data_IF_597445497543
#
_entry.id   IF_597445497543
#
_cell.length_a   1.000
_cell.length_b   1.000
_cell.length_c   1.000
_cell.angle_alpha   90.00
_cell.angle_beta   90.00
_cell.angle_gamma   90.00
#
_symmetry.space_group_name_H-M   'P 1'
#
loop_
_entity.id
_entity.type
_entity.pdbx_description
1 polymer ?
#
# COMPACT_ATOMS: atom_id res chain seq x y z
N UNK A 1 -19.13 27.17 16.30
CA UNK A 1 -19.91 26.02 16.89
C UNK A 1 -18.95 25.59 17.74
N UNK A 2 -19.62 24.84 18.92
CA UNK A 2 -18.96 24.32 20.62
C UNK A 2 -19.02 22.89 19.75
N UNK A 3 -17.97 21.87 20.42
CA UNK A 3 -17.73 20.54 20.24
C UNK A 3 -18.35 20.27 21.87
N UNK A 4 -19.29 19.05 21.45
CA UNK A 4 -19.92 18.26 22.63
C UNK A 4 -19.50 17.23 22.55
N UNK A 5 -18.36 17.61 23.77
CA UNK A 5 -17.41 16.34 24.30
C UNK A 5 -18.26 15.33 24.94
N UNK A 6 -19.93 15.10 25.24
CA UNK A 6 -20.43 14.01 26.23
C UNK A 6 -21.05 12.92 25.17
N UNK A 7 -20.06 13.04 23.86
CA UNK A 7 -20.28 11.37 23.09
C UNK A 7 -19.94 10.17 23.88
N UNK A 8 -20.68 9.80 24.67
CA UNK A 8 -20.94 8.09 25.07
C UNK A 8 -21.44 7.23 24.20
N UNK A 9 -20.34 6.87 23.41
CA UNK A 9 -21.15 5.77 22.33
C UNK A 9 -22.34 4.94 23.44
N UNK A 10 -23.63 5.12 22.60
CA UNK A 10 -24.80 4.11 22.70
C UNK A 10 -24.16 2.99 22.23
N UNK A 11 -24.44 1.87 23.05
CA UNK A 11 -24.29 0.33 22.75
C UNK A 11 -25.48 -0.46 21.68
N UNK A 12 -25.91 1.03 21.28
CA UNK A 12 -27.15 0.37 19.82
C UNK A 12 -26.07 -0.74 19.03
N UNK A 13 -26.32 -2.29 19.29
CA UNK A 13 -26.33 -3.19 18.55
C UNK A 13 -25.08 -3.08 17.60
N UNK A 14 -24.13 -3.55 17.62
CA UNK A 14 -23.03 -3.67 16.70
C UNK A 14 -23.32 -4.67 15.70
N UNK A 15 -24.03 -4.41 14.90
CA UNK A 15 -24.24 -4.98 13.81
C UNK A 15 -22.97 -6.10 13.89
N UNK A 16 -23.03 -7.35 14.12
CA UNK A 16 -21.61 -8.37 13.97
C UNK A 16 -21.73 -8.52 12.26
N UNK A 17 -21.20 -7.32 11.36
CA UNK A 17 -21.12 -7.67 10.22
C UNK A 17 -19.75 -9.00 10.06
N UNK A 18 -20.75 -9.72 9.23
CA UNK A 18 -19.60 -11.34 8.75
C UNK A 18 -18.11 -10.31 9.06
N UNK A 19 -17.35 -10.93 9.04
CA UNK A 19 -15.86 -10.86 8.56
C UNK A 19 -15.84 -12.03 7.53
N UNK A 20 -15.31 -11.68 6.23
CA UNK A 20 -14.86 -12.91 5.01
C UNK A 20 -13.79 -13.69 5.80
N UNK A 21 -14.51 -14.85 6.03
CA UNK A 21 -13.39 -15.79 6.33
C UNK A 21 -12.45 -16.57 5.60
N UNK A 22 -11.82 -15.61 5.04
CA UNK A 22 -10.70 -15.99 4.12
C UNK A 22 -9.38 -16.05 5.26
N UNK A 23 -8.26 -17.67 4.92
CA UNK A 23 -6.59 -17.62 5.36
C UNK A 23 -6.13 -16.30 4.61
N UNK A 24 -6.72 -15.66 3.94
CA UNK A 24 -5.82 -14.00 3.85
C UNK A 24 -6.06 -13.22 4.51
N UNK A 25 -7.08 -13.32 5.22
CA UNK A 25 -7.98 -11.93 5.84
C UNK A 25 -7.30 -12.52 7.79
N UNK A 26 -7.33 -13.57 7.67
CA UNK A 26 -7.11 -13.96 8.96
C UNK A 26 -5.36 -13.90 9.22
N UNK A 27 -4.89 -14.35 8.35
CA UNK A 27 -3.32 -13.87 8.30
C UNK A 27 -3.06 -12.76 8.81
N UNK A 28 -3.35 -11.76 7.56
CA UNK A 28 -3.31 -10.10 8.32
C UNK A 28 -4.24 -9.84 9.42
N UNK A 29 -4.71 -10.48 10.54
CA UNK A 29 -5.41 -10.42 11.10
C UNK A 29 -4.69 -10.75 12.15
N UNK A 30 -3.55 -11.90 12.16
CA UNK A 30 -2.34 -12.11 13.32
C UNK A 30 -1.29 -11.39 12.47
N UNK A 31 -1.05 -10.14 11.63
CA UNK A 31 -0.13 -9.35 11.27
C UNK A 31 1.04 -9.78 10.40
N UNK A 32 0.57 -10.31 9.46
CA UNK A 32 1.12 -11.35 8.31
C UNK A 32 0.57 -10.93 7.06
N UNK A 33 1.45 -10.41 5.91
CA UNK A 33 0.75 -10.17 5.07
C UNK A 33 0.67 -11.62 4.00
N UNK A 34 -0.11 -11.80 3.48
CA UNK A 34 -0.17 -13.11 2.83
C UNK A 34 0.34 -13.06 1.58
N UNK A 35 1.16 -14.30 1.11
CA UNK A 35 1.97 -14.90 0.21
C UNK A 35 0.76 -14.68 -0.71
N UNK A 36 1.25 -14.88 -2.18
CA UNK A 36 0.82 -14.86 -3.58
C UNK A 36 0.93 -16.12 -4.61
N UNK A 37 0.68 -17.40 -4.76
CA UNK A 37 1.07 -18.23 -5.46
C UNK A 37 1.04 -18.01 -6.72
N UNK A 38 0.50 -17.53 -7.44
CA UNK A 38 0.94 -16.76 -8.75
C UNK A 38 1.84 -16.22 -9.36
N UNK A 39 2.49 -15.51 -8.37
CA UNK A 39 3.24 -14.48 -8.23
C UNK A 39 4.87 -15.00 -7.62
N UNK A 40 4.60 -15.98 -6.91
CA UNK A 40 5.13 -16.89 -6.31
C UNK A 40 6.06 -16.51 -4.88
N UNK A 41 4.94 -15.56 -4.01
CA UNK A 41 5.54 -14.86 -2.66
C UNK A 41 5.37 -15.91 -1.62
N UNK A 42 5.98 -15.61 -0.91
CA UNK A 42 5.55 -16.29 0.27
C UNK A 42 5.29 -15.10 1.72
N UNK A 43 4.49 -15.67 2.82
CA UNK A 43 4.14 -15.10 3.58
C UNK A 43 4.92 -13.82 4.04
N UNK A 44 4.36 -12.67 4.82
CA UNK A 44 5.38 -12.04 5.29
C UNK A 44 4.90 -11.54 6.89
N UNK A 45 5.70 -11.92 8.44
CA UNK A 45 5.51 -11.63 9.53
C UNK A 45 5.47 -10.69 9.71
N UNK A 46 5.05 -9.52 9.66
CA UNK A 46 5.03 -8.02 10.53
C UNK A 46 4.94 -7.64 11.95
N UNK A 47 4.23 -8.70 12.65
CA UNK A 47 4.06 -7.72 13.69
C UNK A 47 3.71 -8.95 15.08
N UNK A 48 4.04 -9.33 16.14
CA UNK A 48 4.22 -10.24 16.88
C UNK A 48 2.41 -9.57 17.48
N UNK A 49 1.85 -11.33 17.73
CA UNK A 49 0.33 -11.03 18.41
C UNK A 49 0.35 -10.81 19.78
N UNK A 50 0.12 -8.79 19.76
CA UNK A 50 0.29 -8.85 21.11
C UNK A 50 -1.09 -7.81 21.76
N UNK A 51 -1.85 -7.89 22.86
CA UNK A 51 -2.41 -7.01 22.71
C UNK A 51 -1.44 -5.28 23.08
N UNK A 52 -1.79 -4.77 22.89
CA UNK A 52 -1.41 -2.83 22.68
C UNK A 52 -2.61 -2.34 23.57
N UNK A 53 -2.56 -2.79 24.77
CA UNK A 53 -2.92 -1.87 25.81
C UNK A 53 -2.56 -0.73 26.10
N UNK A 54 -1.33 -0.74 25.86
CA UNK A 54 -0.57 0.53 25.81
C UNK A 54 0.10 1.32 25.27
N UNK A 55 -0.77 2.46 25.27
CA UNK A 55 -0.58 3.76 24.29
C UNK A 55 -0.58 4.11 22.93
N UNK A 56 -2.00 4.62 22.67
CA UNK A 56 -1.97 5.63 21.51
C UNK A 56 -1.22 6.39 22.04
N UNK A 57 -0.65 7.03 21.04
CA UNK A 57 0.38 8.50 21.16
C UNK A 57 -0.80 9.37 21.20
N UNK A 58 -0.58 10.09 22.25
CA UNK A 58 -1.54 11.56 21.96
C UNK A 58 -1.36 12.52 20.61
N UNK A 59 -0.19 12.13 19.87
CA UNK A 59 0.21 12.79 19.08
C UNK A 59 0.42 11.41 17.55
N UNK A 60 -0.51 11.90 16.27
CA UNK A 60 -0.47 11.27 15.43
C UNK A 60 0.89 11.05 14.41
N UNK A 61 1.96 12.50 14.88
CA UNK A 61 3.00 12.35 14.50
C UNK A 61 3.94 11.43 14.94
N UNK A 62 3.90 11.10 16.18
CA UNK A 62 5.18 10.69 17.00
C UNK A 62 4.76 8.99 16.91
N UNK A 63 4.10 8.18 16.44
CA UNK A 63 4.02 6.79 16.20
C UNK A 63 5.33 5.91 15.75
N UNK A 64 6.10 6.08 16.74
CA UNK A 64 6.98 4.86 17.15
C UNK A 64 6.29 3.47 17.38
N UNK A 65 6.55 2.13 16.37
CA UNK A 65 6.37 1.22 17.04
C UNK A 65 7.41 0.78 17.93
N UNK A 66 6.39 -0.52 18.75
CA UNK A 66 7.13 -0.68 19.46
C UNK A 66 8.75 -1.84 18.82
N UNK A 67 9.87 -1.81 19.78
CA UNK A 67 10.59 -2.12 19.07
C UNK A 67 10.87 -4.00 18.71
N UNK A 68 9.97 -4.70 19.63
CA UNK A 68 9.75 -5.64 19.36
C UNK A 68 8.88 -5.88 17.59
N UNK A 69 7.77 -4.89 17.29
CA UNK A 69 7.34 -4.90 15.91
C UNK A 69 8.78 -4.47 15.42
N UNK A 70 9.49 -3.50 15.14
CA UNK A 70 10.91 -3.12 14.14
C UNK A 70 11.72 -4.36 13.82
N UNK A 71 11.79 -5.13 15.33
CA UNK A 71 12.54 -6.03 14.99
C UNK A 71 12.55 -7.20 13.75
N UNK A 72 10.93 -7.65 14.19
CA UNK A 72 9.78 -8.76 13.43
C UNK A 72 10.27 -7.85 11.87
N UNK A 73 9.70 -6.43 11.94
CA UNK A 73 9.77 -6.48 10.19
C UNK A 73 11.39 -6.27 9.97
N UNK A 74 12.01 -5.89 10.34
CA UNK A 74 13.51 -5.84 10.23
C UNK A 74 14.11 -7.62 9.79
N UNK A 75 13.07 -8.38 10.68
CA UNK A 75 13.67 -9.58 10.26
C UNK A 75 13.26 -10.05 8.82
N UNK A 76 11.59 -10.03 8.70
CA UNK A 76 10.62 -10.11 7.19
C UNK A 76 11.46 -9.69 6.24
N UNK A 77 11.75 -8.36 6.57
CA UNK A 77 12.39 -7.75 5.22
C UNK A 77 13.64 -8.60 4.76
N UNK A 78 14.68 -8.78 5.50
CA UNK A 78 15.74 -9.94 5.42
C UNK A 78 15.34 -11.04 4.56
N UNK A 79 14.73 -11.50 5.16
CA UNK A 79 13.83 -13.06 4.55
C UNK A 79 13.88 -12.98 3.06
N UNK A 80 12.77 -11.83 2.69
CA UNK A 80 12.58 -11.64 1.56
C UNK A 80 13.68 -10.87 0.80
N UNK A 81 15.06 -10.73 1.19
CA UNK A 81 16.50 -10.26 0.56
C UNK A 81 16.07 -8.89 0.24
N UNK A 82 15.39 -7.61 1.28
CA UNK A 82 15.92 -6.46 1.06
C UNK A 82 17.16 -6.02 1.79
N UNK A 83 17.98 -5.37 1.49
CA UNK A 83 19.09 -4.71 1.35
C UNK A 83 19.29 -4.19 3.37
N UNK A 84 19.95 -4.62 4.16
CA UNK A 84 20.38 -4.05 5.36
C UNK A 84 20.62 -2.34 5.40
N UNK A 85 21.01 -1.42 4.70
CA UNK A 85 21.01 -0.30 4.21
C UNK A 85 18.99 -0.13 4.38
N UNK A 86 18.01 -0.21 3.48
CA UNK A 86 16.91 0.01 3.40
C UNK A 86 16.36 -0.73 5.08
N UNK A 87 16.30 -1.48 5.24
CA UNK A 87 16.19 -2.53 6.97
C UNK A 87 16.56 -1.23 7.78
N UNK A 88 17.78 -0.71 8.00
CA UNK A 88 17.92 0.14 8.83
C UNK A 88 17.27 1.78 8.49
N UNK A 89 17.00 2.15 7.17
CA UNK A 89 16.27 3.71 7.36
C UNK A 89 14.93 3.42 7.16
N UNK A 90 14.16 2.57 7.16
CA UNK A 90 12.60 1.86 7.43
C UNK A 90 12.45 1.82 8.96
N UNK A 91 13.35 0.80 9.75
CA UNK A 91 13.26 0.88 11.10
C UNK A 91 14.19 1.37 11.96
N UNK A 92 14.80 2.84 11.70
CA UNK A 92 15.25 3.69 12.01
C UNK A 92 14.09 4.32 13.06
N UNK A 93 14.25 5.01 14.49
CA UNK A 93 13.83 6.17 15.17
C UNK A 93 13.52 6.90 14.13
N UNK A 94 12.35 6.94 13.92
CA UNK A 94 11.42 8.21 12.98
C UNK A 94 11.72 7.70 11.06
N UNK A 95 12.01 6.52 11.34
CA UNK A 95 12.02 5.65 9.64
C UNK A 95 11.47 5.89 9.20
N UNK A 96 11.03 5.47 8.11
CA UNK A 96 10.34 5.31 7.06
C UNK A 96 9.32 4.35 6.91
N UNK A 97 8.69 3.94 8.01
CA UNK A 97 7.74 2.69 8.10
C UNK A 97 6.77 3.17 7.05
N UNK A 98 6.15 4.24 6.33
CA UNK A 98 5.39 4.42 5.51
C UNK A 98 5.39 3.26 4.20
N UNK A 99 6.92 3.04 3.85
CA UNK A 99 7.23 2.28 2.66
C UNK A 99 7.00 0.75 3.40
N UNK A 100 6.60 0.14 4.71
CA UNK A 100 6.12 -1.44 4.78
C UNK A 100 4.78 -1.16 4.65
N UNK A 101 3.76 0.03 3.96
CA UNK A 101 2.57 0.19 4.03
C UNK A 101 2.15 -0.33 2.18
N UNK A 102 3.56 0.45 1.67
CA UNK A 102 3.52 0.36 0.15
C UNK A 102 4.23 -1.31 0.16
N UNK A 103 4.82 -1.68 0.78
CA UNK A 103 5.19 -3.23 0.60
C UNK A 103 3.78 -4.17 0.39
N UNK A 104 3.07 -3.69 2.03
CA UNK A 104 1.98 -4.27 2.03
C UNK A 104 1.13 -4.33 0.74
N UNK A 105 0.59 -3.43 -0.33
CA UNK A 105 -0.38 -2.91 -0.95
C UNK A 105 -0.12 -3.54 -2.27
N UNK A 106 1.56 -4.37 -2.41
CA UNK A 106 2.73 -4.60 -3.75
C UNK A 106 2.25 -6.07 -3.55
N UNK A 107 2.83 -6.90 -2.08
CA UNK A 107 2.29 -7.88 -1.80
C UNK A 107 1.04 -8.85 -1.55
N UNK A 108 -0.09 -7.90 -1.40
CA UNK A 108 -1.03 -8.50 -1.01
C UNK A 108 -2.48 -9.28 -1.62
N UNK A 109 -2.38 -10.41 -1.64
CA UNK A 109 -3.17 -11.22 -2.58
C UNK A 109 -3.95 -10.82 -2.89
N UNK A 110 -4.83 -10.59 -1.89
CA UNK A 110 -6.17 -9.83 -2.31
C UNK A 110 -7.38 -8.67 -2.31
N UNK A 111 -8.50 -8.69 -2.97
CA UNK A 111 -9.36 -7.46 -2.51
C UNK A 111 -10.36 -7.90 -2.36
N UNK A 112 -11.41 -6.84 -1.63
CA UNK A 112 -12.41 -7.24 -1.59
C UNK A 112 -13.46 -8.43 -2.16
N UNK A 113 -14.48 -9.47 -1.60
CA UNK A 113 -14.89 -10.14 -3.11
C UNK A 113 -15.75 -9.67 -3.71
N UNK A 114 -15.59 -9.97 -4.68
CA UNK A 114 -16.37 -9.36 -5.92
C UNK A 114 -17.91 -9.54 -5.41
N UNK A 115 -18.76 -8.19 -5.67
CA UNK A 115 -20.23 -8.51 -5.55
C UNK A 115 -20.46 -8.23 -3.87
N UNK A 116 -19.17 -7.82 -2.96
CA UNK A 116 -19.31 -7.91 -1.68
C UNK A 116 -19.68 -6.25 -1.07
N UNK A 117 -20.15 -5.71 -0.35
CA UNK A 117 -19.89 -4.28 0.56
C UNK A 117 -19.07 -4.61 1.58
N UNK A 118 -18.38 -5.42 2.02
CA UNK A 118 -17.49 -5.91 3.00
C UNK A 118 -16.34 -5.65 2.41
N UNK A 119 -15.43 -4.03 2.71
CA UNK A 119 -14.28 -3.76 2.22
C UNK A 119 -13.20 -4.13 3.45
N UNK A 120 -13.84 -4.35 4.52
CA UNK A 120 -12.69 -3.75 6.03
C UNK A 120 -11.92 -4.70 5.93
N UNK A 121 -10.88 -5.11 6.78
CA UNK A 121 -9.80 -5.62 7.06
C UNK A 121 -8.95 -5.09 7.89
N UNK A 122 -8.36 -6.12 8.93
CA UNK A 122 -7.80 -5.54 9.72
C UNK A 122 -6.22 -5.10 9.13
N UNK A 123 -5.47 -4.33 9.80
CA UNK A 123 -4.42 -3.38 9.89
C UNK A 123 -3.36 -4.36 10.56
N UNK A 124 -2.56 -5.51 9.57
CA UNK A 124 -1.28 -5.92 10.14
C UNK A 124 -0.16 -5.08 10.77
N UNK A 125 0.19 -3.87 10.06
CA UNK A 125 0.86 -3.16 10.87
C UNK A 125 0.90 -2.13 11.70
N UNK A 126 -0.44 -2.56 12.63
CA UNK A 126 -1.67 -1.46 13.52
C UNK A 126 -1.02 -0.25 13.35
N UNK A 127 -0.58 0.17 12.60
CA UNK A 127 -0.28 1.72 12.68
C UNK A 127 -1.26 2.69 11.40
N UNK A 128 -1.19 3.83 11.73
CA UNK A 128 -2.23 5.03 11.08
C UNK A 128 -1.63 5.40 9.68
N UNK A 129 -1.16 4.49 9.06
CA UNK A 129 0.20 4.62 7.55
C UNK A 129 -0.27 4.00 6.30
N UNK A 130 -1.01 4.52 5.47
CA UNK A 130 -1.35 4.00 4.26
C UNK A 130 -1.24 5.10 2.75
N UNK A 131 0.38 4.50 2.69
CA UNK A 131 0.98 5.72 1.52
C UNK A 131 0.14 5.83 0.44
N UNK A 132 0.03 4.66 -0.98
CA UNK A 132 -1.07 4.65 -1.55
C UNK A 132 -2.26 5.29 -1.54
N UNK A 133 -2.70 5.09 -0.24
CA UNK A 133 -4.26 5.82 -0.29
C UNK A 133 -4.11 7.16 0.27
N UNK A 134 -3.44 7.99 0.04
CA UNK A 134 -3.26 9.49 0.18
C UNK A 134 -3.80 9.87 -1.28
N UNK A 135 -4.59 11.03 -1.30
CA UNK A 135 -4.83 11.67 -2.38
C UNK A 135 -3.79 12.25 -3.10
N UNK A 136 -2.83 12.62 -2.35
CA UNK A 136 -1.42 13.32 -2.70
C UNK A 136 -0.92 12.16 -3.92
N UNK A 137 -0.55 10.85 -2.95
CA UNK A 137 -0.12 9.87 -4.22
C UNK A 137 -0.45 9.67 -5.46
N UNK A 138 -1.62 9.45 -5.11
CA UNK A 138 -2.63 8.91 -6.25
C UNK A 138 -2.73 10.19 -7.58
N UNK A 139 -2.75 11.35 -7.29
CA UNK A 139 -2.68 12.90 -8.15
C UNK A 139 -1.19 12.60 -8.65
N UNK A 140 -0.05 12.74 -8.10
CA UNK A 140 1.03 12.36 -8.19
C UNK A 140 1.68 11.36 -9.02
N UNK A 141 1.06 10.25 -8.78
CA UNK A 141 1.11 9.09 -9.21
C UNK A 141 0.65 9.05 -11.34
N UNK A 142 -0.61 9.51 -11.22
CA UNK A 142 -1.63 9.47 -12.15
C UNK A 142 -0.37 10.68 -13.29
N UNK A 143 -0.26 12.25 -12.94
CA UNK A 143 0.62 13.14 -12.98
C UNK A 143 1.67 12.60 -14.14
N UNK A 144 2.49 11.58 -13.27
CA UNK A 144 3.70 11.45 -14.06
C UNK A 144 3.50 10.08 -14.81
N UNK A 145 2.56 9.17 -14.68
CA UNK A 145 2.34 8.26 -15.49
C UNK A 145 2.29 8.82 -16.74
N UNK A 146 1.28 10.16 -16.62
CA UNK A 146 0.64 10.84 -17.95
C UNK A 146 1.79 11.27 -18.89
N UNK A 147 2.95 12.30 -18.03
CA UNK A 147 3.84 12.67 -18.49
C UNK A 147 4.61 11.49 -19.04
N UNK A 148 4.94 10.56 -18.62
CA UNK A 148 5.87 9.14 -19.55
C UNK A 148 4.88 8.92 -20.22
N UNK A 149 3.77 8.57 -20.49
CA UNK A 149 3.35 7.72 -21.80
C UNK A 149 3.43 9.15 -23.07
N UNK A 150 3.19 10.35 -22.55
CA UNK A 150 3.16 11.33 -23.44
C UNK A 150 5.27 11.17 -23.98
N UNK A 151 5.91 10.99 -23.20
CA UNK A 151 7.39 10.55 -24.03
C UNK A 151 7.82 9.27 -24.83
N UNK A 152 6.65 8.40 -23.99
CA UNK A 152 6.77 7.37 -24.80
C UNK A 152 5.71 6.33 -25.18
N UNK A 153 5.09 7.00 -26.39
CA UNK A 153 3.76 7.17 -27.02
C UNK A 153 3.13 5.64 -27.55
N UNK A 154 4.13 4.49 -27.59
CA UNK A 154 4.34 3.83 -28.56
C UNK A 154 3.82 2.43 -27.60
N UNK A 155 3.45 2.62 -26.33
CA UNK A 155 3.36 1.86 -24.96
C UNK A 155 2.17 1.46 -25.40
N UNK A 156 0.99 0.50 -25.59
CA UNK A 156 -0.26 0.55 -25.87
C UNK A 156 -0.64 0.00 -23.91
N UNK A 157 0.20 -0.79 -23.43
CA UNK A 157 -0.06 -1.32 -21.68
C UNK A 157 -0.14 0.18 -20.69
N UNK A 158 1.09 1.18 -21.06
CA UNK A 158 1.16 2.25 -20.61
C UNK A 158 0.06 2.83 -20.93
N UNK A 159 -0.79 2.78 -21.70
CA UNK A 159 -1.81 3.59 -21.98
C UNK A 159 -3.05 3.28 -21.26
N UNK A 160 -3.16 1.69 -21.17
CA UNK A 160 -4.09 1.17 -20.34
C UNK A 160 -4.47 1.47 -18.91
N UNK A 161 -2.61 1.49 -18.57
CA UNK A 161 -2.73 1.75 -17.44
C UNK A 161 -3.13 3.40 -16.46
N UNK A 162 -2.72 4.10 -17.69
CA UNK A 162 -3.22 5.63 -17.90
C UNK A 162 -4.59 5.49 -17.60
N UNK A 163 -5.36 5.08 -18.26
CA UNK A 163 -6.77 4.98 -18.73
C UNK A 163 -7.49 4.26 -17.61
N UNK A 164 -6.97 3.25 -16.64
CA UNK A 164 -7.54 3.43 -15.35
C UNK A 164 -7.65 4.24 -14.52
N UNK A 165 -6.31 4.79 -14.07
CA UNK A 165 -6.46 6.07 -13.33
C UNK A 165 -7.69 6.99 -13.79
N UNK A 166 -7.39 7.24 -14.78
CA UNK A 166 -8.09 8.66 -15.64
C UNK A 166 -9.72 8.05 -15.26
N UNK A 167 -10.40 6.79 -15.64
CA UNK A 167 -11.30 6.19 -15.14
C UNK A 167 -11.76 6.26 -13.85
N UNK A 168 -10.67 5.82 -12.84
CA UNK A 168 -11.12 6.14 -11.14
C UNK A 168 -11.41 7.31 -10.95
N UNK A 169 -10.25 8.73 -11.64
CA UNK A 169 -10.18 9.75 -11.53
C UNK A 169 -11.87 10.30 -12.04
N UNK A 170 -12.45 9.72 -13.08
CA UNK A 170 -13.76 10.37 -13.32
C UNK A 170 -14.49 9.89 -12.98
N UNK A 171 -14.68 8.46 -12.69
CA UNK A 171 -16.46 7.82 -12.34
C UNK A 171 -16.16 7.84 -10.58
N UNK A 172 -15.03 7.71 -9.81
CA UNK A 172 -15.01 7.28 -8.65
C UNK A 172 -14.19 9.08 -7.86
N UNK A 173 -14.92 9.61 -8.59
CA UNK A 173 -13.84 10.77 -8.42
C UNK A 173 -13.89 11.54 -6.90
N UNK A 174 -14.91 10.89 -6.22
CA UNK A 174 -14.92 11.24 -4.21
C UNK A 174 -13.64 10.48 -3.94
N UNK A 175 -13.69 8.98 -4.54
CA UNK A 175 -12.69 8.18 -4.45
C UNK A 175 -11.85 8.51 -4.51
N UNK A 176 -11.23 8.59 -5.82
CA UNK A 176 -9.99 9.45 -6.05
C UNK A 176 -9.47 10.62 -5.12
N UNK A 177 -10.26 11.64 -4.91
CA UNK A 177 -9.74 12.93 -4.18
C UNK A 177 -9.91 12.62 -2.60
N UNK A 178 -10.66 11.44 -2.11
CA UNK A 178 -9.91 11.77 -0.64
C UNK A 178 -8.94 10.82 0.29
N UNK A 179 -8.62 11.13 0.84
CA UNK A 179 -7.46 10.14 1.78
C UNK A 179 -8.05 9.11 2.19
N UNK A 180 -7.86 8.11 1.90
CA UNK A 180 -8.52 7.03 3.01
C UNK A 180 -7.15 6.62 4.05
N UNK A 181 -7.49 7.51 5.25
CA UNK A 181 -7.20 6.76 6.63
C UNK A 181 -7.92 6.07 7.21
N UNK A 182 -7.78 5.72 8.45
CA UNK A 182 -9.28 5.17 9.83
C UNK A 182 -9.93 6.31 9.90
N UNK A 183 -10.07 7.79 9.18
CA UNK A 183 -11.01 8.35 9.19
C UNK A 183 -12.18 8.96 9.08
N UNK A 184 -12.17 7.73 7.65
CA UNK A 184 -13.57 7.51 7.04
C UNK A 184 -14.79 7.25 8.12
N UNK A 185 -15.84 8.46 7.90
CA UNK A 185 -17.54 8.06 8.37
C UNK A 185 -17.17 6.58 8.40
N UNK A 186 -17.98 5.85 9.26
CA UNK A 186 -18.21 4.03 9.54
C UNK A 186 -19.23 3.43 7.96
N UNK A 187 -20.02 4.89 7.23
CA UNK A 187 -20.31 4.34 6.70
C UNK A 187 -19.93 4.38 5.30
N UNK A 188 -18.97 5.21 4.98
CA UNK A 188 -18.12 5.07 3.59
C UNK A 188 -17.32 3.87 3.35
N UNK A 189 -18.69 3.27 1.67
CA UNK A 189 -18.44 1.94 1.60
C UNK A 189 -18.03 2.25 0.09
N UNK A 190 -16.65 1.45 -0.34
CA UNK A 190 -16.70 1.78 -1.78
C UNK A 190 -17.55 1.18 -2.34
N UNK A 191 -18.24 1.95 -3.98
CA UNK A 191 -19.38 1.13 -4.60
C UNK A 191 -18.93 -0.68 -5.29
N UNK A 192 -20.00 -1.06 -5.01
CA UNK A 192 -19.45 -2.82 -6.03
C UNK A 192 -18.70 -2.53 -7.14
N UNK A 193 -19.21 -1.64 -7.81
CA UNK A 193 -18.80 -1.20 -9.30
C UNK A 193 -17.20 -1.08 -8.99
N UNK A 194 -16.71 0.07 -8.46
CA UNK A 194 -15.34 0.53 -7.75
C UNK A 194 -14.81 -1.08 -7.64
N UNK A 195 -15.49 -1.67 -7.01
CA UNK A 195 -14.42 -3.41 -6.48
C UNK A 195 -14.12 -4.00 -7.64
N UNK A 196 -15.45 -4.27 -8.72
CA UNK A 196 -15.60 -5.01 -9.56
C UNK A 196 -14.04 -4.70 -10.76
N UNK A 197 -14.24 -3.08 -10.65
CA UNK A 197 -13.31 -2.32 -11.62
C UNK A 197 -11.86 -2.59 -11.32
N UNK A 198 -11.62 -2.41 -9.52
CA UNK A 198 -10.10 -3.30 -9.30
C UNK A 198 -10.02 -4.41 -9.16
N UNK A 199 -11.04 -5.27 -9.33
CA UNK A 199 -10.86 -7.00 -9.81
C UNK A 199 -9.96 -7.26 -10.91
N UNK A 200 -10.78 -6.54 -12.14
CA UNK A 200 -10.45 -6.25 -13.59
C UNK A 200 -9.48 -6.05 -13.77
N UNK A 201 -8.58 -4.64 -13.03
CA UNK A 201 -6.97 -4.41 -12.75
C UNK A 201 -6.62 -5.38 -12.35
N UNK A 202 -6.71 -5.90 -11.37
CA UNK A 202 -5.69 -7.28 -10.51
C UNK A 202 -5.81 -8.24 -11.14
N UNK A 203 -6.26 -8.30 -11.82
CA UNK A 203 -6.54 -9.51 -13.02
C UNK A 203 -5.44 -9.25 -14.12
N UNK A 204 -5.58 -8.37 -14.54
CA UNK A 204 -5.17 -7.79 -15.02
C UNK A 204 -3.34 -7.87 -15.39
N UNK A 205 -3.10 -6.97 -14.18
CA UNK A 205 -2.06 -6.77 -13.74
C UNK A 205 -1.19 -8.38 -13.41
N UNK A 206 -1.84 -9.10 -12.38
CA UNK A 206 -1.83 -10.60 -12.46
C UNK A 206 -1.10 -11.18 -13.60
N UNK A 207 -1.58 -11.22 -14.40
CA UNK A 207 -1.57 -12.04 -16.04
C UNK A 207 -0.19 -11.13 -16.39
N UNK A 208 -0.21 -10.16 -16.68
CA UNK A 208 1.48 -9.56 -17.01
C UNK A 208 2.11 -9.66 -16.47
N UNK A 209 2.52 -9.86 -15.22
CA UNK A 209 3.32 -10.46 -13.94
C UNK A 209 3.63 -11.92 -14.21
N UNK A 210 2.75 -12.85 -14.70
CA UNK A 210 2.50 -13.95 -14.54
C UNK A 210 3.46 -13.97 -16.31
N UNK A 211 2.75 -13.29 -16.96
CA UNK A 211 3.50 -13.64 -18.65
C UNK A 211 5.16 -13.51 -18.61
N UNK A 212 5.66 -12.10 -17.33
CA UNK A 212 6.61 -11.63 -17.57
C UNK A 212 7.51 -13.03 -16.54
N UNK A 213 6.84 -13.79 -15.65
CA UNK A 213 7.39 -14.90 -14.54
C UNK A 213 7.85 -15.92 -15.93
N UNK A 214 6.79 -16.19 -16.73
CA UNK A 214 7.17 -17.08 -17.80
C UNK A 214 7.76 -17.17 -18.95
N UNK A 215 8.42 -15.77 -19.57
CA UNK A 215 8.43 -15.80 -21.08
C UNK A 215 10.00 -15.04 -20.45
N UNK A 216 10.51 -14.60 -19.45
CA UNK A 216 11.56 -13.88 -19.12
C UNK A 216 12.04 -14.01 -17.72
N UNK A 217 12.05 -14.81 -16.57
CA UNK A 217 12.19 -15.43 -15.56
C UNK A 217 12.52 -14.01 -14.62
N UNK A 218 11.76 -13.66 -14.82
CA UNK A 218 11.64 -12.38 -14.10
C UNK A 218 10.68 -12.37 -12.68
N UNK A 219 11.36 -12.39 -11.62
CA UNK A 219 10.40 -12.63 -10.57
C UNK A 219 9.57 -11.22 -10.32
N UNK A 220 8.31 -11.33 -9.68
CA UNK A 220 7.75 -9.96 -9.14
C UNK A 220 8.81 -9.91 -7.78
N UNK A 221 9.05 -10.60 -6.56
CA UNK A 221 9.26 -9.77 -5.66
C UNK A 221 10.52 -9.33 -5.97
N UNK A 222 11.92 -9.52 -7.57
CA UNK A 222 12.87 -8.60 -7.36
C UNK A 222 12.42 -7.48 -7.54
N UNK A 223 11.28 -7.07 -8.48
CA UNK A 223 10.65 -5.94 -8.81
C UNK A 223 10.08 -5.11 -7.40
N UNK A 224 9.56 -5.97 -6.68
CA UNK A 224 9.01 -5.45 -5.22
C UNK A 224 10.36 -4.98 -4.26
N UNK A 225 11.53 -5.54 -4.02
CA UNK A 225 12.90 -5.56 -3.58
C UNK A 225 13.34 -4.29 -3.52
N UNK A 226 13.34 -4.19 -5.46
CA UNK A 226 13.94 -3.20 -6.16
C UNK A 226 13.30 -1.51 -5.86
N UNK A 227 12.02 -1.84 -5.87
CA UNK A 227 10.76 -0.23 -5.30
C UNK A 227 11.30 0.26 -3.84
N UNK A 228 11.74 -0.95 -2.95
CA UNK A 228 11.77 -0.59 -1.84
C UNK A 228 13.22 0.14 -1.55
N UNK A 229 14.06 -0.13 -2.33
CA UNK A 229 15.55 0.58 -2.49
C UNK A 229 15.31 2.06 -3.08
N UNK A 230 14.70 2.12 -4.21
CA UNK A 230 13.95 2.84 -4.91
C UNK A 230 13.25 4.43 -4.12
N UNK A 231 12.27 3.58 -3.09
CA UNK A 231 11.72 4.53 -2.27
C UNK A 231 12.14 4.81 -1.04
N UNK A 232 13.17 4.49 -0.93
CA UNK A 232 14.46 5.10 0.26
C UNK A 232 15.02 5.84 -0.29
N UNK A 233 15.64 5.93 -1.18
CA UNK A 233 16.73 6.92 -2.05
C UNK A 233 15.45 8.21 -2.22
N UNK A 234 14.12 7.73 -2.62
CA UNK A 234 13.42 8.89 -2.86
C UNK A 234 12.91 9.83 -1.56
N UNK A 235 12.83 8.86 -0.61
CA UNK A 235 12.52 9.39 0.95
C UNK A 235 13.95 10.86 1.38
N UNK A 236 14.82 10.20 1.09
CA UNK A 236 16.16 10.53 1.76
C UNK A 236 16.16 12.13 0.78
N UNK A 237 16.04 11.69 -0.40
CA UNK A 237 15.90 13.12 -1.51
C UNK A 237 14.67 14.22 -1.09
N UNK A 238 13.49 13.63 -0.91
CA UNK A 238 12.27 14.55 -0.92
C UNK A 238 12.84 15.37 0.73
N UNK A 239 13.35 14.55 1.81
CA UNK A 239 13.33 14.90 2.85
C UNK A 239 14.82 16.22 2.39
N UNK A 240 15.86 15.93 1.91
CA UNK A 240 17.10 16.80 1.38
C UNK A 240 16.20 17.91 0.65
N UNK A 241 15.25 18.01 -0.55
CA UNK A 241 14.54 19.28 -1.08
C UNK A 241 13.78 20.02 -0.37
N UNK A 242 13.15 19.14 1.09
CA UNK A 242 12.62 20.21 1.68
C UNK A 242 13.06 20.99 2.92
N UNK A 243 14.44 19.70 3.42
CA UNK A 243 15.20 20.52 4.29
C UNK A 243 16.28 21.82 4.02
N UNK A 244 16.37 21.77 2.02
CA UNK A 244 17.07 22.88 1.16
C UNK A 244 16.31 23.87 0.94
N UNK A 245 14.51 24.34 1.07
CA UNK A 245 13.59 24.90 0.16
C UNK A 245 13.50 24.20 -0.91
N UNK A 246 13.65 23.00 -1.44
CA UNK A 246 14.07 23.13 -3.18
C UNK A 246 13.04 21.93 -3.10
N UNK A 247 11.70 22.08 -2.53
CA UNK A 247 10.66 21.56 -2.79
C UNK A 247 9.68 21.65 -3.99
N UNK A 248 9.52 21.05 -4.98
CA UNK A 248 8.42 21.20 -6.18
C UNK A 248 7.50 21.29 -6.00
N UNK A 249 6.60 20.99 -5.14
CA UNK A 249 5.43 21.27 -4.64
C UNK A 249 5.34 22.79 -4.60
N UNK A 250 4.62 23.78 -5.31
CA UNK A 250 4.74 25.09 -5.50
C UNK A 250 2.74 25.19 -5.35
N UNK A 251 2.09 23.75 -5.07
CA UNK A 251 0.84 23.63 -4.50
C UNK A 251 -0.10 23.58 -6.19
N UNK A 252 0.29 23.91 -7.58
CA UNK A 252 -0.43 23.96 -8.87
C UNK A 252 -0.61 22.24 -8.94
N UNK A 253 -0.12 21.40 -8.43
CA UNK A 253 -0.64 20.09 -8.73
C UNK A 253 -1.59 19.15 -7.74
N UNK A 254 -1.24 19.67 -6.62
CA UNK A 254 -2.12 19.38 -5.50
C UNK A 254 -2.72 20.56 -4.53
N UNK A 255 -3.96 20.89 -5.19
CA UNK A 255 -4.38 22.24 -4.36
C UNK A 255 -4.34 21.62 -2.73
N UNK A 256 -4.47 22.54 -2.26
CA UNK A 256 -4.41 21.94 -0.29
C UNK A 256 -3.93 21.02 0.26
N UNK A 257 -2.58 20.90 -0.19
CA UNK A 257 -1.96 19.89 -0.31
C UNK A 257 -2.12 19.47 1.21
N UNK A 258 -2.07 18.10 2.10
CA UNK A 258 -2.77 18.69 3.19
C UNK A 258 -1.15 17.28 3.65
N UNK A 259 -0.74 16.70 3.09
CA UNK A 259 1.08 16.14 3.35
C UNK A 259 2.01 16.32 2.25
N UNK A 260 2.60 17.98 2.16
CA UNK A 260 3.50 18.54 1.34
C UNK A 260 4.93 17.34 1.20
N UNK A 261 5.29 16.25 2.21
CA UNK A 261 6.42 15.52 2.34
C UNK A 261 5.89 14.12 1.24
N UNK A 262 4.71 13.83 1.23
CA UNK A 262 4.31 12.91 0.48
C UNK A 262 4.45 13.52 -0.71
N UNK A 263 3.80 14.65 -1.36
CA UNK A 263 3.74 15.34 -2.80
C UNK A 263 5.34 14.88 -3.07
N UNK A 264 6.15 15.36 -2.46
CA UNK A 264 7.51 15.91 -2.84
C UNK A 264 8.32 14.18 -2.90
N UNK A 265 8.17 13.35 -2.21
CA UNK A 265 8.52 11.95 -1.94
C UNK A 265 8.03 11.35 -3.23
N UNK A 266 6.94 11.42 -3.77
CA UNK A 266 6.42 10.71 -5.16
C UNK A 266 6.39 11.35 -6.65
N UNK A 267 6.78 12.66 -6.69
CA UNK A 267 7.70 13.28 -7.04
C UNK A 267 8.72 12.75 -7.45
N UNK A 268 9.59 12.41 -6.59
CA UNK A 268 11.08 11.53 -6.47
C UNK A 268 11.14 10.67 -6.95
N UNK A 269 9.76 9.55 -7.65
CA UNK A 269 9.60 8.59 -7.85
C UNK A 269 10.52 8.31 -9.10
N UNK A 270 9.79 9.58 -10.10
CA UNK A 270 10.03 9.51 -11.49
C UNK A 270 11.25 9.99 -11.79
N UNK A 271 12.24 10.21 -11.22
CA UNK A 271 13.19 11.24 -11.36
C UNK A 271 14.19 10.38 -12.00
N UNK A 272 15.04 10.42 -13.46
CA UNK A 272 15.48 9.92 -14.11
C UNK A 272 16.87 9.06 -13.27
N UNK A 273 17.24 9.47 -11.99
CA UNK A 273 18.21 8.85 -11.18
C UNK A 273 17.64 7.70 -10.43
N UNK A 274 16.23 7.93 -10.41
CA UNK A 274 15.53 6.69 -9.50
C UNK A 274 15.21 5.73 -9.99
N UNK A 275 14.70 6.05 -11.74
CA UNK A 275 14.14 5.47 -12.96
C UNK A 275 15.82 4.02 -13.07
N UNK A 276 16.83 5.15 -13.41
CA UNK A 276 17.83 4.54 -13.29
C UNK A 276 18.24 3.70 -11.89
N UNK A 277 18.18 3.93 -10.70
CA UNK A 277 18.87 2.53 -9.77
C UNK A 277 17.52 1.97 -9.55
N UNK A 278 16.28 1.99 -10.33
CA UNK A 278 15.63 0.95 -10.68
C UNK A 278 15.96 -0.31 -11.49
N UNK A 279 16.55 0.36 -12.60
CA UNK A 279 16.89 -0.66 -13.88
C UNK A 279 18.29 -0.98 -13.73
N UNK A 280 19.80 -0.21 -12.49
CA UNK A 280 20.24 -0.88 -11.94
C UNK A 280 20.29 -2.24 -11.33
N UNK A 281 19.40 -2.31 -10.72
CA UNK A 281 19.11 -3.02 -9.15
C UNK A 281 18.21 -4.82 -9.73
N UNK A 282 17.62 -4.07 -11.44
CA UNK A 282 16.96 -5.23 -11.53
C UNK A 282 17.83 -5.89 -13.02
N UNK A 283 18.61 -5.06 -13.65
CA UNK A 283 19.73 -5.69 -14.44
C UNK A 283 20.63 -6.46 -13.79
N UNK A 284 20.78 -6.28 -12.59
CA UNK A 284 21.37 -7.21 -11.65
C UNK A 284 21.08 -8.69 -11.00
N UNK A 285 19.79 -8.40 -12.04
CA UNK A 285 18.56 -9.72 -11.37
C UNK A 285 18.20 -10.07 -12.97
N UNK A 286 18.86 -9.97 -14.41
CA UNK A 286 18.82 -9.94 -15.45
C UNK A 286 17.66 -9.71 -16.33
N UNK A 287 17.36 -8.61 -15.56
CA UNK A 287 16.05 -7.45 -16.45
C UNK A 287 16.85 -6.83 -17.13
N UNK A 288 17.07 -7.12 -18.74
CA UNK A 288 17.82 -6.32 -19.09
C UNK A 288 16.97 -5.20 -20.38
N UNK A 289 15.61 -5.66 -20.55
CA UNK A 289 14.63 -4.46 -20.91
C UNK A 289 14.57 -3.44 -20.06
N UNK A 290 15.06 -2.16 -20.41
CA UNK A 290 14.54 -0.99 -19.75
C UNK A 290 13.37 -0.32 -19.68
N UNK A 291 12.37 -0.62 -20.51
CA UNK A 291 11.45 -0.40 -21.19
C UNK A 291 10.57 -1.39 -20.17
N UNK A 292 10.54 -2.41 -20.49
CA UNK A 292 10.05 -3.68 -19.61
C UNK A 292 10.00 -3.31 -17.94
N UNK A 293 10.91 -2.79 -17.79
CA UNK A 293 11.32 -2.65 -16.52
C UNK A 293 10.26 -1.29 -15.84
N UNK A 294 10.33 -0.58 -16.27
CA UNK A 294 9.57 0.68 -16.12
C UNK A 294 8.46 0.36 -16.54
N UNK A 295 7.72 -0.23 -17.78
CA UNK A 295 6.48 -0.44 -17.77
C UNK A 295 6.01 -1.60 -16.22
N UNK A 296 6.86 -2.55 -16.01
CA UNK A 296 6.32 -3.32 -14.96
C UNK A 296 6.41 -2.05 -13.66
N UNK A 297 7.17 -2.04 -13.47
CA UNK A 297 7.09 -0.55 -12.59
C UNK A 297 5.63 0.04 -12.28
N UNK A 298 5.75 0.65 -13.43
CA UNK A 298 4.05 1.40 -13.50
C UNK A 298 2.80 0.37 -13.34
N UNK A 299 3.38 -0.29 -13.55
CA UNK A 299 2.37 -1.98 -13.44
C UNK A 299 1.62 -2.01 -11.88
N UNK A 300 3.19 -2.61 -11.03
CA UNK A 300 3.27 -2.31 -9.98
C UNK A 300 2.62 -1.34 -8.83
N UNK A 301 2.98 -0.07 -9.41
CA UNK A 301 2.49 1.20 -8.54
C UNK A 301 0.61 1.27 -8.63
N UNK A 302 -0.02 1.22 -9.85
CA UNK A 302 -1.02 0.96 -10.83
C UNK A 302 -1.93 -0.02 -9.30
N UNK A 303 -1.49 -1.23 -9.50
CA UNK A 303 -1.54 -2.24 -8.58
C UNK A 303 -2.00 -1.77 -7.32
N UNK A 304 -1.15 -1.58 -6.94
CA UNK A 304 -0.71 -0.85 -5.56
C UNK A 304 -1.72 0.24 -4.93
N UNK A 305 -2.21 1.22 -5.91
CA UNK A 305 -2.97 2.04 -5.92
C UNK A 305 -4.60 1.38 -5.38
N UNK A 306 -4.75 0.41 -6.45
CA UNK A 306 -5.51 -0.07 -6.31
C UNK A 306 -6.62 -1.13 -5.57
N UNK A 307 -5.17 -1.55 -4.81
CA UNK A 307 -5.39 -2.59 -3.85
C UNK A 307 -5.98 -1.59 -2.54
N UNK A 308 -4.97 -0.21 -2.68
CA UNK A 308 -5.16 0.33 -1.04
C UNK A 308 -6.35 1.31 -1.21
N UNK A 309 -7.45 1.79 -2.41
CA UNK A 309 -7.97 2.68 -2.26
C UNK A 309 -9.93 1.62 -2.37
N UNK A 310 -9.45 0.53 -2.41
CA UNK A 310 -11.10 -0.33 -2.02
C UNK A 310 -10.91 -1.07 -0.98
N UNK A 311 -9.93 -1.22 -0.17
CA UNK A 311 -9.68 -1.41 1.41
C UNK A 311 -9.75 -0.57 2.30
N UNK A 312 -10.63 -0.78 3.30
CA UNK A 312 -10.50 0.20 4.87
C UNK A 312 -9.91 -0.62 5.85
N UNK A 313 -9.22 -0.23 6.61
CA UNK A 313 -8.64 -0.47 7.18
C UNK A 313 -9.18 -0.44 8.94
N UNK A 314 -9.33 -1.23 9.81
CA UNK A 314 -9.86 -0.71 11.12
C UNK A 314 -8.51 -0.70 11.69
N UNK A 315 -9.26 0.50 12.86
CA UNK A 315 -8.25 1.34 14.07
C UNK A 315 -8.52 -0.03 14.86
N UNK A 316 -7.20 -0.92 15.43
CA UNK A 316 -6.70 -1.38 16.23
C UNK A 316 -7.35 -0.97 17.64
N UNK A 317 -7.58 0.12 17.98
CA UNK A 317 -7.96 0.53 19.55
C UNK A 317 -9.21 0.18 19.46
N UNK A 318 -10.18 0.18 18.45
CA UNK A 318 -11.47 -0.04 18.53
C UNK A 318 -12.00 -1.78 18.25
N UNK A 319 -10.97 -2.44 17.34
CA UNK A 319 -10.91 -3.65 17.22
C UNK A 319 -9.72 -4.52 17.88
N UNK A 320 -9.37 -4.66 18.74
CA UNK A 320 -8.22 -5.63 19.68
C UNK A 320 -8.98 -7.14 18.58
N UNK A 321 -7.55 -7.68 17.51
CA UNK A 321 -7.83 -8.72 17.45
C UNK A 321 -7.37 -9.88 17.93
N UNK A 322 -8.23 -10.28 18.71
CA UNK A 322 -8.11 -11.56 19.29
C UNK A 322 -7.86 -12.51 18.70
N UNK A 323 -6.36 -13.27 18.75
CA UNK A 323 -6.42 -14.60 17.97
C UNK A 323 -7.55 -15.54 18.20
N UNK A 324 -7.92 -16.00 16.77
CA UNK A 324 -8.89 -16.68 16.76
C UNK A 324 -8.47 -18.15 17.17
N UNK A 325 -8.98 -18.69 18.38
CA UNK A 325 -8.82 -20.04 18.57
C UNK A 325 -8.60 -21.43 17.73
N UNK A 326 -9.02 -21.00 16.44
CA UNK A 326 -8.82 -21.79 15.44
C UNK A 326 -7.80 -21.61 14.59
N UNK A 327 -6.41 -20.79 15.11
CA UNK A 327 -5.43 -21.21 14.39
C UNK A 327 -4.67 -22.67 14.67
N UNK A 328 -4.98 -23.10 15.85
CA UNK A 328 -4.90 -24.11 16.07
C UNK A 328 -5.33 -25.67 15.30
N UNK A 329 -6.81 -25.39 14.56
CA UNK A 329 -7.85 -26.15 14.23
C UNK A 329 -7.68 -25.77 12.51
N UNK A 330 -7.53 -26.76 11.96
CA UNK A 330 -8.04 -26.73 10.40
C UNK A 330 -9.02 -26.88 9.91
N UNK A 331 -10.21 -26.22 10.59
CA UNK A 331 -11.43 -26.11 10.37
C UNK A 331 -12.27 -24.83 10.21
N UNK A 332 -12.25 -24.35 9.14
CA UNK A 332 -12.63 -23.20 8.47
C UNK A 332 -14.15 -22.99 9.11
N UNK A 333 -14.22 -21.72 10.08
CA UNK A 333 -15.26 -21.51 10.85
C UNK A 333 -16.03 -20.22 9.83
N UNK A 334 -16.89 -20.45 9.29
CA UNK A 334 -17.72 -20.16 9.10
C UNK A 334 -19.06 -19.42 9.94
N UNK A 335 -19.21 -17.80 10.12
CA UNK A 335 -19.54 -17.15 11.15
C UNK A 335 -21.06 -16.43 9.95
N UNK A 336 -22.02 -16.73 10.63
CA UNK A 336 -23.38 -16.73 10.47
C UNK A 336 -23.54 -15.06 10.41
#
# INVERSE_FOLDING_TARGET
MSYDDTYTPSASAIETRARIPTEAADKLACGIIPGFELLRLSDIHLVPNYSLQDKTPKNPDDWTLPHTSLVMIASSLRSIGVSEDVITVITADRGCIQLVSELRSMFCPFLPIRGSTVTTVFNALRADVEHFAHREARIVIRHLLKEHVRRFPGSAHLHALLSHLDTFAAKWHWWFENTFHYQHNRNDRPPIELIEFAHDIWDETTEYFQDLQDRRQMQYLDLVIAHLEVSVAAWRQSAKNIGTGNRRDDGKLVRGARASRTIEHYSCYADEEQLDLLYRLLEAKNWKDKQEVVEAWWTLMVRAIFFSCTLRYLPYAEFPAVASAFHASRTPVYIT
#
